data_IF_595673043007
#
_entry.id   IF_595673043007
#
_cell.length_a   1.000
_cell.length_b   1.000
_cell.length_c   1.000
_cell.angle_alpha   90.00
_cell.angle_beta   90.00
_cell.angle_gamma   90.00
#
_symmetry.space_group_name_H-M   'P 1'
#
loop_
_entity.id
_entity.type
_entity.pdbx_description
1 polymer ?
#
# COMPACT_ATOMS: atom_id res chain seq x y z
N UNK A 1 -2.14 -3.10 -13.70
CA UNK A 1 -2.61 -3.01 -14.81
C UNK A 1 -1.29 -2.50 -15.84
N UNK A 2 -1.40 -2.87 -17.35
CA UNK A 2 -0.99 -2.70 -18.25
C UNK A 2 0.76 -3.07 -17.96
N UNK A 3 0.66 -4.56 -17.10
CA UNK A 3 1.88 -4.96 -17.00
C UNK A 3 3.07 -3.77 -16.63
N UNK A 4 2.83 -2.92 -15.76
CA UNK A 4 3.31 -2.12 -15.59
C UNK A 4 4.68 -2.35 -14.91
N UNK A 5 4.73 -3.87 -14.29
CA UNK A 5 5.95 -4.50 -13.33
C UNK A 5 5.68 -5.77 -13.98
N UNK A 6 6.85 -6.49 -13.86
CA UNK A 6 7.06 -8.06 -14.38
C UNK A 6 7.98 -8.73 -13.36
N UNK A 7 7.90 -9.89 -12.84
CA UNK A 7 8.54 -10.38 -12.10
C UNK A 7 9.94 -10.94 -12.71
N UNK A 8 10.98 -10.85 -12.49
CA UNK A 8 12.29 -10.88 -12.72
C UNK A 8 13.05 -12.42 -12.39
N UNK A 9 12.01 -12.97 -10.88
CA UNK A 9 12.48 -14.33 -10.03
C UNK A 9 11.03 -15.24 -9.69
N UNK A 10 11.14 -15.85 -9.18
CA UNK A 10 9.13 -16.43 -8.19
C UNK A 10 9.40 -15.16 -7.22
N UNK A 11 8.26 -15.06 -7.53
CA UNK A 11 7.96 -13.79 -6.01
C UNK A 11 6.37 -14.00 -6.03
N UNK A 12 6.63 -14.16 -4.91
CA UNK A 12 5.28 -14.17 -3.94
C UNK A 12 4.76 -12.99 -3.76
N UNK A 13 3.60 -12.74 -4.41
CA UNK A 13 2.85 -11.43 -4.12
C UNK A 13 1.27 -11.33 -3.19
N UNK A 14 1.49 -10.65 -2.27
CA UNK A 14 -0.17 -10.37 -1.69
C UNK A 14 -0.59 -9.24 -1.99
N UNK A 15 -2.39 -9.46 -1.62
CA UNK A 15 -3.07 -9.23 -1.93
C UNK A 15 -3.94 -8.08 -0.84
N UNK A 16 -3.86 -6.51 -0.70
CA UNK A 16 -4.37 -5.65 -0.01
C UNK A 16 -5.71 -5.26 -0.30
N UNK A 17 -6.48 -5.48 0.21
CA UNK A 17 -7.74 -4.72 -0.01
C UNK A 17 -7.75 -3.40 0.32
N UNK A 18 -7.05 -2.55 -0.40
CA UNK A 18 -6.94 -0.90 -0.45
C UNK A 18 -6.52 -0.45 -1.47
N UNK A 19 -7.31 0.62 -1.83
CA UNK A 19 -6.88 1.40 -3.90
C UNK A 19 -7.37 2.92 -2.95
N UNK A 20 -6.96 3.50 -4.57
CA UNK A 20 -7.19 4.52 -4.39
C UNK A 20 -8.56 5.39 -4.36
N UNK A 21 -9.63 4.33 -4.41
CA UNK A 21 -11.00 4.83 -3.70
C UNK A 21 -11.28 5.12 -2.25
N UNK A 22 -10.15 4.50 -1.48
CA UNK A 22 -10.11 4.69 -0.06
C UNK A 22 -8.88 5.72 0.10
N UNK A 23 -8.56 6.17 -0.72
CA UNK A 23 -7.35 7.45 -0.42
C UNK A 23 -6.35 7.13 -0.94
N UNK A 24 -5.81 6.09 -0.80
CA UNK A 24 -4.48 5.64 -1.09
C UNK A 24 -4.12 5.62 -2.68
N UNK A 25 -3.72 6.82 -2.46
CA UNK A 25 -3.59 6.50 -4.25
C UNK A 25 -2.73 6.91 -5.12
N UNK A 26 -2.76 6.23 -6.38
CA UNK A 26 -2.30 6.15 -7.58
C UNK A 26 -0.18 6.70 -7.79
N UNK A 27 -0.45 7.56 -7.15
CA UNK A 27 0.88 8.05 -6.85
C UNK A 27 1.81 7.55 -5.71
N UNK A 28 1.02 6.02 -5.16
CA UNK A 28 2.42 5.11 -4.64
C UNK A 28 2.48 3.67 -5.50
N UNK A 29 2.00 3.88 -6.45
CA UNK A 29 2.63 2.97 -7.58
C UNK A 29 3.82 2.34 -7.97
N UNK A 30 4.60 1.61 -7.70
CA UNK A 30 5.37 1.08 -7.75
C UNK A 30 6.54 1.91 -6.64
N UNK A 31 6.04 2.87 -5.53
CA UNK A 31 6.72 3.71 -4.38
C UNK A 31 6.27 3.21 -3.44
N UNK A 32 5.34 2.76 -2.79
CA UNK A 32 4.54 2.60 -1.32
C UNK A 32 5.15 1.47 -0.91
N UNK A 33 4.84 1.58 0.42
CA UNK A 33 5.28 -0.35 1.10
C UNK A 33 4.40 -0.26 2.36
N UNK A 34 4.02 -1.59 2.07
CA UNK A 34 3.37 -2.77 3.47
C UNK A 34 4.53 -2.96 4.46
N UNK A 35 4.28 -3.66 5.26
CA UNK A 35 4.96 -3.75 6.65
C UNK A 35 4.61 -5.27 6.98
N UNK A 36 5.08 -6.27 7.28
CA UNK A 36 4.63 -7.30 8.27
C UNK A 36 5.52 -7.68 9.29
N UNK A 37 5.18 -7.29 10.64
CA UNK A 37 5.91 -6.60 11.88
C UNK A 37 7.22 -5.35 11.41
N UNK A 38 8.73 -5.77 11.36
CA UNK A 38 9.95 -5.80 11.27
C UNK A 38 10.14 -5.52 9.38
N UNK A 39 9.35 -5.91 8.31
CA UNK A 39 9.51 -6.72 6.91
C UNK A 39 8.93 -5.58 6.47
N UNK A 40 9.51 -5.22 5.31
CA UNK A 40 9.20 -4.09 4.44
C UNK A 40 8.90 -5.09 3.41
N UNK A 41 7.29 -4.92 2.90
CA UNK A 41 6.60 -5.43 1.49
C UNK A 41 6.70 -4.32 0.39
N UNK A 42 6.87 -4.02 -0.76
CA UNK A 42 6.86 -2.85 -1.67
C UNK A 42 5.77 -3.31 -2.29
N UNK A 43 5.25 -2.12 -2.85
CA UNK A 43 4.13 -1.80 -3.83
C UNK A 43 4.66 -2.19 -4.68
N UNK A 44 4.18 -3.21 -5.69
CA UNK A 44 4.54 -3.92 -7.56
C UNK A 44 3.04 -3.39 -7.78
N UNK A 45 3.62 -2.79 -8.96
CA UNK A 45 2.76 -2.52 -10.15
C UNK A 45 1.68 -1.36 -9.69
N UNK A 46 0.42 -0.51 -10.44
CA UNK A 46 0.12 -0.07 -10.39
C UNK A 46 -1.08 -0.15 -8.94
N UNK A 47 -1.04 0.98 -8.18
CA UNK A 47 -2.53 0.77 -7.11
C UNK A 47 -3.82 1.10 -8.17
N UNK A 48 -4.70 0.31 -7.51
CA UNK A 48 -6.33 0.05 -8.69
C UNK A 48 -6.97 0.75 -7.76
N UNK A 49 -8.21 0.44 -7.80
CA UNK A 49 -9.47 1.40 -7.07
C UNK A 49 -9.80 0.66 -5.54
N UNK A 50 -9.49 -0.91 -5.21
CA UNK A 50 -9.69 -1.48 -4.26
C UNK A 50 -8.67 -2.25 -3.84
N UNK A 51 -7.78 -3.00 -4.80
CA UNK A 51 -6.44 -3.76 -4.43
C UNK A 51 -5.35 -2.97 -4.56
N UNK A 52 -4.17 -3.13 -4.03
CA UNK A 52 -2.69 -3.25 -4.08
C UNK A 52 -2.09 -4.73 -3.76
N UNK A 53 -0.99 -4.23 -4.86
CA UNK A 53 -0.26 -5.27 -4.88
C UNK A 53 1.25 -5.42 -4.17
N UNK A 54 1.69 -6.07 -3.64
CA UNK A 54 2.95 -6.36 -3.00
C UNK A 54 3.73 -7.70 -3.08
N UNK A 55 5.15 -6.93 -3.09
CA UNK A 55 5.95 -8.48 -3.01
C UNK A 55 6.30 -8.71 -1.51
N UNK A 56 5.87 -9.89 -1.31
CA UNK A 56 5.53 -10.88 -0.29
C UNK A 56 6.69 -12.14 -0.27
N UNK A 57 7.51 -12.17 -0.88
CA UNK A 57 8.35 -13.56 -1.12
C UNK A 57 9.61 -13.54 0.01
N UNK A 58 8.93 -14.53 0.56
CA UNK A 58 10.05 -15.73 1.64
C UNK A 58 9.29 -15.10 2.90
N UNK A 59 8.15 -14.98 3.05
CA UNK A 59 6.71 -14.50 4.00
C UNK A 59 5.76 -16.05 4.19
N UNK A 60 5.52 -16.03 4.79
CA UNK A 60 4.20 -17.39 5.36
C UNK A 60 2.99 -16.79 5.11
N UNK A 61 2.56 -15.90 4.38
CA UNK A 61 1.22 -15.29 4.55
C UNK A 61 0.13 -16.09 4.36
N UNK A 62 -0.96 -15.73 5.03
CA UNK A 62 -2.08 -16.55 4.46
C UNK A 62 -3.58 -15.21 4.50
N UNK A 63 -4.15 -15.71 3.87
CA UNK A 63 -5.41 -14.48 4.04
C UNK A 63 -6.38 -14.09 4.72
N UNK A 64 -6.51 -13.01 5.28
CA UNK A 64 -6.99 -12.95 6.51
C UNK A 64 -5.64 -11.99 7.61
N UNK A 65 -4.42 -12.32 7.21
CA UNK A 65 -3.07 -11.87 8.20
C UNK A 65 -3.39 -9.91 7.79
N UNK A 66 -3.28 -9.40 8.83
CA UNK A 66 -2.89 -8.19 8.51
C UNK A 66 -1.49 -7.15 8.13
N UNK A 67 -1.34 -6.75 7.49
CA UNK A 67 -0.49 -5.77 6.88
C UNK A 67 -0.18 -5.06 7.26
N UNK A 68 0.56 -3.77 7.77
CA UNK A 68 0.64 -2.05 8.02
C UNK A 68 0.83 -1.44 6.89
N UNK A 69 0.34 -0.19 6.49
CA UNK A 69 0.87 0.77 5.49
C UNK A 69 1.52 1.61 5.94
N UNK A 70 3.14 1.99 5.36
CA UNK A 70 3.94 2.82 6.15
C UNK A 70 3.13 4.14 4.96
N UNK A 71 2.52 4.68 6.23
CA UNK A 71 1.35 6.23 6.06
C UNK A 71 1.93 7.36 7.18
N UNK A 72 3.06 6.99 7.55
CA UNK A 72 3.51 8.33 8.22
C UNK A 72 3.94 9.56 7.37
N UNK A 73 3.15 10.48 7.57
CA UNK A 73 2.77 11.57 6.78
C UNK A 73 4.10 12.25 5.63
N UNK A 74 5.14 12.18 6.67
CA UNK A 74 6.72 13.04 6.31
C UNK A 74 7.49 12.00 5.38
N UNK A 75 7.19 10.52 5.99
CA UNK A 75 7.29 9.30 4.45
C UNK A 75 6.38 9.62 3.36
N UNK A 76 5.58 9.54 3.96
CA UNK A 76 4.54 9.24 2.31
C UNK A 76 4.46 10.60 1.61
N UNK A 77 4.52 11.47 1.95
CA UNK A 77 4.49 12.39 1.22
C UNK A 77 5.67 12.80 0.38
N UNK A 78 7.31 12.59 0.78
CA UNK A 78 8.11 12.46 0.39
C UNK A 78 7.61 11.18 -0.94
N UNK A 79 7.20 10.50 -0.61
CA UNK A 79 7.60 8.79 -1.47
C UNK A 79 6.31 8.87 -2.62
N UNK A 80 5.30 9.86 -2.47
CA UNK A 80 4.14 10.00 -3.42
C UNK A 80 3.85 11.42 -4.21
N UNK A 81 4.84 12.13 -3.45
CA UNK A 81 4.86 13.74 -4.09
C UNK A 81 3.65 14.46 -3.33
N UNK A 82 2.61 14.36 -2.58
CA UNK A 82 1.76 14.77 -2.44
C UNK A 82 1.83 15.43 -1.45
N UNK A 83 1.04 16.58 -0.86
CA UNK A 83 1.22 16.92 0.35
C UNK A 83 0.77 16.70 1.77
N UNK A 84 0.99 16.81 2.60
CA UNK A 84 0.82 15.72 4.06
C UNK A 84 -0.48 15.96 4.11
N UNK A 85 -1.55 17.79 3.72
CA UNK A 85 -2.76 18.05 3.69
C UNK A 85 -3.61 17.02 2.58
N UNK A 86 -2.76 16.92 1.50
CA UNK A 86 -4.00 16.18 0.40
C UNK A 86 -3.76 14.33 1.12
N UNK A 87 -2.87 14.00 2.02
CA UNK A 87 -2.96 12.57 2.27
C UNK A 87 -3.75 12.50 3.22
N UNK A 88 -3.95 13.12 4.13
CA UNK A 88 -5.13 13.30 5.00
C UNK A 88 -6.52 13.27 4.35
N UNK A 89 -6.72 14.19 3.75
CA UNK A 89 -7.87 14.89 3.18
C UNK A 89 -8.29 14.37 2.47
N UNK A 90 -7.42 13.19 1.50
CA UNK A 90 -8.14 12.34 0.74
C UNK A 90 -8.67 10.94 0.89
N UNK A 91 -8.39 10.75 2.07
CA UNK A 91 -8.79 9.56 2.93
C UNK A 91 -10.55 9.25 2.72
N UNK A 92 -10.78 8.08 2.24
CA UNK A 92 -11.87 8.43 2.08
C UNK A 92 -12.49 7.30 3.30
N UNK A 93 -14.27 8.01 3.12
CA UNK A 93 -15.18 7.06 3.93
C UNK A 93 -15.11 5.81 4.16
N UNK A 94 -14.56 4.78 3.51
CA UNK A 94 -14.42 3.58 3.79
C UNK A 94 -13.49 2.88 4.91
N UNK A 95 -13.01 3.65 5.52
CA UNK A 95 -12.44 3.58 6.61
C UNK A 95 -12.92 2.92 7.67
N UNK A 96 -13.15 1.99 8.64
CA UNK A 96 -13.35 2.10 10.07
C UNK A 96 -12.25 2.93 11.05
N UNK A 97 -12.82 4.38 11.25
CA UNK A 97 -12.09 5.51 12.21
C UNK A 97 -12.33 4.80 13.94
N UNK A 98 -11.02 4.51 14.48
CA UNK A 98 -10.64 4.26 15.52
C UNK A 98 -10.12 5.38 16.36
N UNK A 99 -10.63 5.63 17.79
CA UNK A 99 -9.91 6.45 18.20
C UNK A 99 -9.80 6.15 19.78
N UNK A 100 -8.38 6.28 20.14
CA UNK A 100 -7.49 6.01 21.52
C UNK A 100 -7.18 7.09 21.93
N UNK A 101 -7.86 7.15 23.25
CA UNK A 101 -6.72 8.66 24.26
C UNK A 101 -5.68 7.90 24.92
#
# INVERSE_FOLDING_TARGET
YNAAWTATTPTDVAIINLGYADGYGRAFSDKGTACHGARALPVIGRVSMDLVAVDATGLALRDGDWLEIRFALLDASAVSGMSQYELLTRLGGRYERRWSG
#
